data_IF_325903573220
#
_entry.id   IF_325903573220
#
_cell.length_a   1.000
_cell.length_b   1.000
_cell.length_c   1.000
_cell.angle_alpha   90.00
_cell.angle_beta   90.00
_cell.angle_gamma   90.00
#
_symmetry.space_group_name_H-M   'P 1'
#
loop_
_entity.id
_entity.type
_entity.pdbx_description
1 polymer ?
#
# COMPACT_ATOMS: atom_id res chain seq x y z
N UNK A 1 28.48 13.46 26.69
CA UNK A 1 28.55 14.43 25.78
C UNK A 1 28.52 14.08 24.11
N UNK A 2 28.82 12.85 24.00
CA UNK A 2 28.71 12.57 22.60
C UNK A 2 26.72 12.19 22.31
N UNK A 3 26.52 11.49 23.61
CA UNK A 3 24.75 11.31 23.12
C UNK A 3 23.92 12.56 22.60
N UNK A 4 24.35 13.69 22.92
CA UNK A 4 23.79 14.71 22.61
C UNK A 4 23.89 15.39 21.01
N UNK A 5 25.26 14.87 20.50
CA UNK A 5 25.48 15.09 19.14
C UNK A 5 25.55 14.08 18.23
N UNK A 6 25.00 12.91 18.59
CA UNK A 6 24.54 11.62 17.87
C UNK A 6 23.33 10.93 18.04
N UNK A 7 22.35 11.48 17.81
CA UNK A 7 20.85 10.57 18.33
C UNK A 7 19.92 9.54 17.28
N UNK A 8 20.75 8.33 18.04
CA UNK A 8 20.10 7.15 17.26
C UNK A 8 18.77 7.59 17.00
N UNK A 9 18.20 7.23 16.26
CA UNK A 9 16.90 7.27 16.00
C UNK A 9 16.27 5.27 16.35
N UNK A 10 15.62 5.87 17.35
CA UNK A 10 15.49 4.20 17.70
C UNK A 10 14.00 3.50 17.71
N UNK A 11 13.41 4.38 16.38
CA UNK A 11 12.60 3.70 15.65
C UNK A 11 12.78 2.37 14.84
N UNK A 12 14.12 2.15 14.38
CA UNK A 12 14.66 0.81 13.54
C UNK A 12 14.89 -0.06 14.22
N UNK A 13 14.44 -0.63 15.73
CA UNK A 13 14.61 -1.63 16.08
C UNK A 13 13.14 -2.40 16.28
N UNK A 14 12.66 -1.93 15.88
CA UNK A 14 10.96 -2.84 15.73
C UNK A 14 10.71 -3.32 14.26
N UNK A 15 10.52 -4.75 13.83
CA UNK A 15 10.06 -5.32 12.82
C UNK A 15 8.72 -4.80 12.30
N UNK A 16 8.64 -3.95 11.43
CA UNK A 16 7.12 -3.37 10.45
C UNK A 16 6.53 -4.15 10.28
N UNK A 17 4.98 -4.53 10.60
CA UNK A 17 3.80 -5.05 10.02
C UNK A 17 3.27 -4.19 9.43
N UNK A 18 2.70 -4.75 7.95
CA UNK A 18 2.27 -4.20 6.93
C UNK A 18 0.82 -3.51 7.34
N UNK A 19 0.04 -4.50 8.27
CA UNK A 19 -1.29 -4.30 8.48
C UNK A 19 -1.57 -3.50 9.61
N UNK A 20 -0.59 -3.50 10.97
CA UNK A 20 -0.55 -2.54 12.14
C UNK A 20 -0.27 -1.88 11.84
N UNK A 21 0.89 -0.91 10.83
CA UNK A 21 1.43 -0.29 10.45
C UNK A 21 1.08 0.76 9.56
N UNK A 22 0.23 0.61 9.32
CA UNK A 22 -0.54 0.78 7.41
C UNK A 22 -0.91 2.53 7.92
N UNK A 23 -0.95 3.10 8.80
CA UNK A 23 -1.62 4.30 8.99
C UNK A 23 0.11 4.97 10.36
N UNK A 24 0.55 4.31 10.32
CA UNK A 24 1.58 4.97 11.21
C UNK A 24 2.49 6.16 10.91
N UNK A 25 2.53 7.14 11.31
CA UNK A 25 3.40 8.33 11.06
C UNK A 25 4.36 8.17 11.37
N UNK A 26 4.99 7.67 12.43
CA UNK A 26 6.32 7.63 13.21
C UNK A 26 6.93 6.66 12.47
N UNK A 27 6.61 5.43 11.72
CA UNK A 27 7.12 3.96 11.02
C UNK A 27 7.69 4.99 9.72
N UNK A 28 6.97 5.83 8.82
CA UNK A 28 6.56 6.88 7.71
C UNK A 28 8.02 7.54 8.25
N UNK A 29 7.85 8.58 9.18
CA UNK A 29 8.88 9.39 9.71
C UNK A 29 10.10 8.86 9.62
N UNK A 30 10.76 7.80 10.24
CA UNK A 30 11.74 6.99 10.31
C UNK A 30 12.23 6.42 9.33
N UNK A 31 11.15 5.94 7.91
CA UNK A 31 11.97 5.63 6.56
C UNK A 31 13.21 6.32 6.10
N UNK A 32 13.99 5.58 5.75
CA UNK A 32 15.57 6.27 5.00
C UNK A 32 15.27 5.23 3.61
N UNK A 33 14.91 6.34 2.11
CA UNK A 33 14.76 5.64 1.05
C UNK A 33 16.31 5.09 0.39
N UNK A 34 16.79 3.62 0.20
CA UNK A 34 17.96 3.38 -0.19
C UNK A 34 17.53 3.84 -1.88
N UNK A 35 19.01 3.34 -2.80
CA UNK A 35 19.42 3.50 -3.65
C UNK A 35 18.23 2.59 -4.43
N UNK A 36 18.39 1.50 -4.29
CA UNK A 36 17.35 -0.07 -4.67
C UNK A 36 15.91 0.51 -4.56
N UNK A 37 15.14 1.03 -3.39
CA UNK A 37 14.00 1.40 -2.84
C UNK A 37 13.57 2.33 -4.27
N UNK A 38 14.25 3.46 -4.32
CA UNK A 38 14.16 4.47 -5.43
C UNK A 38 14.11 3.89 -6.68
N UNK A 39 14.97 3.11 -7.25
CA UNK A 39 14.75 2.84 -8.82
C UNK A 39 13.67 1.58 -8.69
N UNK A 40 13.12 0.64 -7.39
CA UNK A 40 11.90 0.40 -7.50
C UNK A 40 10.64 1.09 -7.79
N UNK A 41 10.43 2.35 -7.16
CA UNK A 41 9.38 3.06 -7.11
C UNK A 41 9.82 4.18 -8.31
N UNK A 42 10.58 4.60 -9.16
CA UNK A 42 10.62 4.69 -10.45
C UNK A 42 10.13 3.79 -11.78
N UNK A 43 10.41 2.54 -11.13
CA UNK A 43 10.04 1.62 -11.91
C UNK A 43 8.28 1.26 -11.99
N UNK A 44 7.96 1.06 -11.25
CA UNK A 44 6.40 1.55 -10.71
C UNK A 44 6.10 2.72 -10.94
N UNK A 45 6.57 3.83 -10.72
CA UNK A 45 5.84 5.38 -11.27
C UNK A 45 5.53 4.82 -12.94
N UNK A 46 6.81 4.54 -13.74
CA UNK A 46 6.60 4.72 -15.04
C UNK A 46 5.14 3.80 -15.54
N UNK A 47 4.73 2.60 -14.92
CA UNK A 47 3.48 1.75 -15.11
C UNK A 47 2.57 2.40 -15.18
N UNK A 48 1.88 3.59 -14.37
CA UNK A 48 1.16 4.39 -14.00
C UNK A 48 0.36 4.97 -15.51
N UNK A 49 1.17 5.55 -16.55
CA UNK A 49 0.96 5.77 -17.79
C UNK A 49 0.43 5.05 -18.64
N UNK A 50 0.81 3.77 -18.95
CA UNK A 50 1.13 2.60 -19.79
C UNK A 50 -0.17 2.04 -19.62
N UNK A 51 -1.38 1.64 -20.80
CA UNK A 51 -2.37 0.66 -20.40
C UNK A 51 -1.90 -0.55 -20.75
N UNK A 52 -0.68 -0.99 -21.75
CA UNK A 52 -0.09 -2.14 -22.01
C UNK A 52 1.58 -2.88 -20.72
N UNK A 53 1.66 -1.91 -19.79
CA UNK A 53 2.93 -2.60 -18.74
C UNK A 53 1.83 -3.39 -17.28
N UNK A 54 2.92 -4.00 -17.53
CA UNK A 54 2.65 -5.48 -16.01
C UNK A 54 2.95 -4.40 -15.00
N UNK A 55 1.42 -4.66 -14.14
CA UNK A 55 0.90 -3.80 -13.07
C UNK A 55 1.09 -4.43 -11.39
N UNK A 56 1.72 -6.28 -11.56
CA UNK A 56 1.83 -6.78 -10.48
C UNK A 56 3.96 -7.06 -10.59
N UNK A 57 4.17 -6.77 -9.55
CA UNK A 57 6.12 -7.13 -8.93
C UNK A 57 6.09 -7.52 -7.96
N UNK A 58 7.01 -8.72 -7.74
CA UNK A 58 8.04 -9.32 -6.51
C UNK A 58 8.67 -8.78 -6.24
N UNK A 59 8.81 -8.50 -4.62
CA UNK A 59 10.11 -7.68 -4.32
C UNK A 59 10.67 -8.87 -3.66
N UNK A 60 11.79 -9.36 -4.02
CA UNK A 60 12.74 -10.12 -3.35
C UNK A 60 13.74 -9.56 -2.46
N UNK A 61 14.13 -9.72 -1.34
CA UNK A 61 15.45 -9.18 -1.11
C UNK A 61 15.18 -9.34 0.51
N UNK A 62 16.73 -9.95 1.21
CA UNK A 62 16.79 -10.53 2.48
C UNK A 62 15.98 -9.95 3.67
N UNK A 63 15.82 -10.46 4.77
CA UNK A 63 15.30 -10.10 5.85
C UNK A 63 16.24 -9.10 6.70
N UNK A 64 15.36 -7.80 7.16
CA UNK A 64 15.64 -6.86 7.24
C UNK A 64 16.29 -5.45 6.38
N UNK A 65 16.07 -6.02 5.38
CA UNK A 65 16.54 -5.00 4.10
C UNK A 65 15.43 -3.39 3.76
N UNK A 66 14.03 -3.90 4.42
CA UNK A 66 13.08 -2.98 4.43
C UNK A 66 12.27 -2.55 3.36
N UNK A 67 11.71 -4.17 3.36
CA UNK A 67 10.79 -4.86 1.82
C UNK A 67 9.12 -3.70 3.06
N UNK A 68 9.23 -4.05 3.80
CA UNK A 68 7.94 -3.70 4.38
C UNK A 68 7.88 -2.77 4.65
N UNK A 69 8.91 -1.80 4.95
CA UNK A 69 8.96 -0.47 5.04
C UNK A 69 8.71 0.03 3.95
N UNK A 70 9.75 -0.23 2.97
CA UNK A 70 9.31 0.54 1.42
C UNK A 70 7.41 0.11 0.85
N UNK A 71 7.40 -0.86 1.24
CA UNK A 71 5.35 -1.18 0.89
C UNK A 71 4.71 -0.10 2.00
N UNK A 72 4.85 0.31 3.36
CA UNK A 72 4.22 1.57 3.91
C UNK A 72 4.33 2.49 3.36
N UNK A 73 5.84 2.58 3.23
CA UNK A 73 5.81 4.09 2.43
C UNK A 73 5.18 4.35 1.27
N UNK A 74 4.95 3.65 0.11
CA UNK A 74 4.98 3.62 -0.94
C UNK A 74 2.79 3.62 -1.16
N UNK A 75 2.29 2.71 0.01
CA UNK A 75 1.08 3.20 0.59
C UNK A 75 1.02 4.37 0.35
N UNK A 76 1.27 5.14 1.59
CA UNK A 76 1.53 6.51 1.49
C UNK A 76 1.86 7.61 0.39
N UNK A 77 2.65 7.11 -0.57
CA UNK A 77 2.92 8.42 -1.50
C UNK A 77 2.16 8.12 -2.60
N UNK A 78 0.89 6.98 -2.40
CA UNK A 78 -0.38 6.84 -2.92
C UNK A 78 -1.78 6.87 -2.89
N UNK A 79 -1.85 7.53 -1.66
CA UNK A 79 -2.48 8.49 -0.94
C UNK A 79 -2.96 9.56 -1.45
N UNK A 80 -4.05 10.02 -1.09
CA UNK A 80 -4.24 11.33 -1.60
C UNK A 80 -3.66 12.41 -1.42
N UNK A 81 -3.42 13.67 -2.26
CA UNK A 81 -2.34 15.08 -2.08
C UNK A 81 -2.93 15.61 -0.70
N UNK A 82 -3.91 15.44 -0.33
CA UNK A 82 -4.11 16.50 0.68
C UNK A 82 -3.99 15.73 1.39
N UNK A 83 -3.86 13.96 2.06
CA UNK A 83 -3.15 13.80 3.12
C UNK A 83 -2.09 14.39 3.83
N UNK A 84 -2.34 14.14 5.02
CA UNK A 84 -0.56 14.69 5.73
C UNK A 84 0.59 13.51 5.31
N UNK A 85 -0.10 12.43 5.02
CA UNK A 85 0.95 10.96 5.49
C UNK A 85 1.34 11.18 4.00
N UNK A 86 0.47 11.67 2.96
CA UNK A 86 1.20 11.90 1.26
C UNK A 86 2.19 12.81 1.45
N UNK A 87 1.72 13.79 1.79
CA UNK A 87 3.01 15.33 2.04
C UNK A 87 3.63 15.01 2.90
N UNK A 88 4.27 14.04 3.70
CA UNK A 88 5.21 13.58 4.28
C UNK A 88 6.21 12.32 3.29
N UNK A 89 5.20 11.66 3.17
CA UNK A 89 6.08 10.36 2.17
C UNK A 89 6.66 11.29 0.60
N UNK A 90 6.04 12.45 0.64
CA UNK A 90 6.45 13.00 -0.64
C UNK A 90 7.87 14.24 -0.71
N UNK A 91 7.54 14.56 0.74
CA UNK A 91 9.01 15.42 1.59
C UNK A 91 10.09 14.55 1.67
N UNK A 92 9.73 13.06 1.94
CA UNK A 92 10.94 12.73 1.71
C UNK A 92 11.47 12.16 0.60
N UNK A 93 10.95 11.96 -0.01
CA UNK A 93 11.69 12.00 -1.82
C UNK A 93 12.11 13.35 -1.96
N UNK A 94 11.35 14.23 -1.57
CA UNK A 94 12.24 15.55 -1.95
C UNK A 94 13.05 16.02 -1.35
N UNK A 95 13.59 15.82 0.29
CA UNK A 95 14.55 15.62 0.84
C UNK A 95 15.80 14.91 0.33
N UNK A 96 15.11 13.96 -0.43
CA UNK A 96 16.34 12.67 -0.87
C UNK A 96 16.83 13.21 -2.48
N UNK A 97 16.54 14.37 -3.13
CA UNK A 97 16.94 14.91 -4.05
C UNK A 97 15.75 13.81 -5.38
N UNK A 98 14.86 13.58 -4.97
CA UNK A 98 13.91 12.94 -5.62
C UNK A 98 12.51 13.43 -5.96
N UNK A 99 12.78 15.36 -6.25
CA UNK A 99 11.55 16.03 -7.18
C UNK A 99 11.06 15.93 -7.56
N UNK A 100 11.60 15.10 -9.27
CA UNK A 100 10.92 14.73 -10.19
C UNK A 100 9.63 13.91 -10.03
N UNK A 101 10.45 12.72 -9.58
CA UNK A 101 9.76 11.50 -8.92
C UNK A 101 8.40 11.88 -7.83
N UNK A 102 8.89 12.62 -6.77
CA UNK A 102 7.46 13.17 -6.06
C UNK A 102 6.45 14.11 -6.73
N UNK A 103 6.81 14.51 -7.72
CA UNK A 103 6.08 15.50 -8.59
C UNK A 103 4.83 14.78 -9.57
N UNK A 104 5.97 13.82 -10.57
CA UNK A 104 5.63 12.78 -11.31
C UNK A 104 4.25 12.00 -10.51
N UNK A 105 4.09 11.24 -8.96
CA UNK A 105 3.13 10.47 -8.45
C UNK A 105 2.02 11.68 -7.95
N UNK A 106 2.27 12.27 -7.63
CA UNK A 106 1.15 13.93 -7.49
C UNK A 106 0.55 14.15 -8.43
N UNK A 107 1.18 14.64 -9.83
CA UNK A 107 0.34 14.87 -11.12
C UNK A 107 -0.08 13.73 -11.32
N UNK A 108 -0.04 12.66 -11.52
CA UNK A 108 -1.29 11.17 -11.78
C UNK A 108 -1.93 11.21 -10.53
N UNK A 109 -1.65 11.21 -9.47
CA UNK A 109 -2.77 11.35 -8.23
C UNK A 109 -4.04 12.27 -8.79
N UNK A 110 -3.25 13.33 -9.21
CA UNK A 110 -4.59 14.64 -9.41
C UNK A 110 -5.01 14.51 -10.83
N UNK A 111 -4.68 13.72 -11.76
CA UNK A 111 -4.64 13.43 -12.99
C UNK A 111 -6.12 12.53 -12.90
N UNK A 112 -5.95 12.13 -11.83
CA UNK A 112 -7.24 10.39 -11.57
C UNK A 112 -7.92 10.75 -10.70
N UNK A 113 -8.39 11.90 -10.03
CA UNK A 113 -9.30 12.51 -8.83
C UNK A 113 -8.83 12.92 -8.05
N UNK A 114 -7.55 12.30 -7.33
CA UNK A 114 -6.64 12.82 -6.22
C UNK A 114 -7.72 12.43 -4.96
N UNK A 115 -8.17 11.06 -5.10
CA UNK A 115 -8.60 10.25 -3.79
C UNK A 115 -7.62 9.23 -3.71
N UNK A 116 -6.78 9.00 -3.98
CA UNK A 116 -5.33 8.38 -4.18
C UNK A 116 -5.86 6.70 -4.78
N UNK A 117 -4.64 5.76 -4.36
CA UNK A 117 -5.42 4.32 -4.03
C UNK A 117 -6.27 3.43 -2.71
N UNK A 118 -7.05 2.59 -3.20
CA UNK A 118 -7.96 2.13 -2.10
C UNK A 118 -6.51 0.59 -1.68
N UNK A 119 -5.99 1.02 -0.38
CA UNK A 119 -4.80 0.14 -0.31
C UNK A 119 -5.24 -1.33 0.25
N UNK A 120 -4.81 -2.27 -0.27
CA UNK A 120 -5.47 -3.62 0.06
C UNK A 120 -4.13 -4.11 0.69
N UNK A 121 -3.67 -4.01 1.93
CA UNK A 121 -2.53 -4.45 2.78
C UNK A 121 -2.70 -6.14 3.40
N UNK A 122 -1.98 -7.10 3.10
CA UNK A 122 -1.42 -8.25 4.05
C UNK A 122 -0.44 -8.71 4.47
N UNK A 123 -0.34 -9.39 5.37
CA UNK A 123 0.74 -10.18 5.97
C UNK A 123 0.64 -11.68 5.65
N UNK A 124 1.63 -12.59 5.29
CA UNK A 124 1.52 -13.51 5.58
C UNK A 124 1.42 -14.35 7.09
N UNK A 125 -0.01 -15.52 6.66
CA UNK A 125 -0.67 -15.98 8.35
C UNK A 125 -0.99 -17.23 7.29
N UNK A 126 -0.98 -18.65 8.58
CA UNK A 126 -1.47 -20.05 8.38
C UNK A 126 -2.65 -19.76 7.93
N UNK A 127 -3.45 -19.20 7.45
CA UNK A 127 -4.90 -19.73 7.00
C UNK A 127 -5.08 -19.10 5.32
N UNK A 128 -6.23 -19.39 5.15
CA UNK A 128 -6.72 -19.15 3.27
C UNK A 128 -6.39 -18.29 3.25
N UNK A 129 -5.57 -17.59 1.41
CA UNK A 129 -5.37 -16.62 1.07
C UNK A 129 -6.54 -16.08 0.38
N UNK A 130 -7.55 -16.57 0.35
CA UNK A 130 -9.05 -16.24 -0.01
C UNK A 130 -9.66 -15.68 0.77
N UNK A 131 -9.70 -15.92 2.00
CA UNK A 131 -10.58 -15.28 3.28
C UNK A 131 -9.41 -14.33 3.84
N UNK A 132 -8.23 -14.29 3.86
CA UNK A 132 -7.62 -12.91 3.63
C UNK A 132 -7.73 -12.17 2.88
N UNK A 133 -7.90 -12.05 2.02
CA UNK A 133 -8.19 -11.21 1.09
C UNK A 133 -8.81 -10.60 0.95
N UNK A 134 -9.96 -10.97 1.05
CA UNK A 134 -11.80 -10.18 1.52
C UNK A 134 -11.74 -9.66 2.22
N UNK A 135 -10.72 -10.06 3.74
CA UNK A 135 -10.65 -9.19 4.64
C UNK A 135 -9.77 -8.25 4.36
N UNK A 136 -8.70 -7.87 3.63
CA UNK A 136 -8.17 -6.97 3.31
C UNK A 136 -8.67 -5.93 2.46
N UNK A 137 -9.51 -6.87 1.56
CA UNK A 137 -9.94 -6.04 0.72
C UNK A 137 -11.29 -5.31 1.67
N UNK A 138 -12.20 -5.45 2.48
CA UNK A 138 -12.78 -4.98 3.13
C UNK A 138 -12.66 -3.99 3.76
N UNK A 139 -10.91 -3.78 4.79
CA UNK A 139 -10.03 -3.26 5.54
C UNK A 139 -9.95 -1.29 4.41
N UNK A 140 -9.39 -1.91 3.40
CA UNK A 140 -8.76 -0.64 2.16
C UNK A 140 -9.76 -0.40 1.95
N UNK A 141 -10.99 -0.95 1.69
CA UNK A 141 -12.67 -0.05 1.53
C UNK A 141 -13.03 0.87 2.48
N UNK A 142 -13.05 0.02 3.70
CA UNK A 142 -13.53 0.90 4.77
C UNK A 142 -12.78 2.50 5.02
N UNK A 143 -11.39 2.21 4.55
CA UNK A 143 -10.22 3.24 5.09
C UNK A 143 -10.64 4.38 3.74
N UNK A 144 -11.05 3.50 2.25
CA UNK A 144 -10.85 5.09 1.26
C UNK A 144 -11.94 5.17 1.48
N UNK A 145 -13.16 4.49 1.84
CA UNK A 145 -14.54 5.47 1.82
C UNK A 145 -14.82 5.95 3.60
N UNK A 146 -13.60 6.30 4.99
CA UNK A 146 -14.06 6.72 5.65
C UNK A 146 -14.75 8.02 6.08
N UNK A 147 -14.33 8.60 5.43
CA UNK A 147 -14.77 10.28 5.05
C UNK A 147 -16.11 10.84 4.31
N UNK A 148 -17.03 9.84 3.44
CA UNK A 148 -17.83 9.69 2.57
C UNK A 148 -18.70 8.72 2.77
N UNK A 149 -20.16 8.63 1.89
CA UNK A 149 -20.43 7.57 1.82
C UNK A 149 -20.29 6.48 0.74
N UNK A 150 -20.06 5.18 1.80
CA UNK A 150 -19.67 3.91 1.51
C UNK A 150 -20.82 3.28 0.29
N UNK A 151 -20.09 2.69 -0.78
CA UNK A 151 -20.96 2.02 -1.75
C UNK A 151 -20.90 0.90 -1.33
N UNK A 152 -22.00 -0.18 -1.66
CA UNK A 152 -22.85 -1.10 -1.81
C UNK A 152 -21.59 -2.15 -1.64
N UNK A 153 -20.51 -2.14 -1.97
CA UNK A 153 -19.08 -3.27 -2.33
C UNK A 153 -18.66 -3.22 -0.74
N UNK A 154 -19.14 -2.40 -0.18
CA UNK A 154 -18.12 -2.17 1.39
C UNK A 154 -19.05 -2.90 2.37
N UNK A 155 -20.44 -2.90 1.81
CA UNK A 155 -21.46 -4.18 2.84
C UNK A 155 -21.33 -5.04 2.14
N UNK A 156 -20.46 -6.00 0.67
CA UNK A 156 -20.74 -6.77 0.51
C UNK A 156 -19.50 -7.90 0.63
N UNK A 157 -18.68 -6.68 0.88
CA UNK A 157 -17.35 -7.11 1.91
C UNK A 157 -17.40 -7.75 2.98
N UNK A 158 -18.18 -6.59 3.82
CA UNK A 158 -18.23 -7.31 4.37
C UNK A 158 -19.19 -8.60 5.16
N UNK A 159 -20.14 -8.52 4.27
CA UNK A 159 -20.72 -10.14 4.62
C UNK A 159 -19.91 -11.56 3.94
N UNK A 160 -18.89 -11.12 3.30
CA UNK A 160 -18.19 -12.11 2.34
C UNK A 160 -16.85 -12.82 3.14
N UNK A 161 -16.79 -11.88 4.48
CA UNK A 161 -15.88 -11.99 5.39
C UNK A 161 -15.90 -13.61 6.51
N UNK A 162 -17.73 -13.99 5.68
CA UNK A 162 -18.10 -14.93 6.70
C UNK A 162 -18.41 -15.87 5.82
N UNK A 163 -18.27 -16.06 4.65
CA UNK A 163 -18.09 -16.92 3.78
C UNK A 163 -17.05 -17.62 3.04
N UNK A 164 -17.33 -19.07 2.68
CA UNK A 164 -15.79 -19.94 1.74
C UNK A 164 -16.29 -19.49 0.48
N UNK A 165 -15.05 -18.16 0.15
CA UNK A 165 -15.17 -17.78 -1.68
C UNK A 165 -14.31 -19.10 -2.26
N UNK A 166 -14.42 -19.32 -3.50
CA UNK A 166 -13.28 -19.73 -4.73
C UNK A 166 -13.00 -18.10 -5.00
N UNK A 167 -11.82 -18.94 -5.79
CA UNK A 167 -10.96 -17.80 -6.42
C UNK A 167 -11.35 -17.23 -7.37
N UNK A 168 -12.33 -17.41 -8.19
CA UNK A 168 -13.35 -16.23 -8.95
C UNK A 168 -14.17 -15.60 -8.58
N UNK A 169 -14.94 -15.75 -7.09
CA UNK A 169 -15.77 -14.72 -6.30
C UNK A 169 -14.78 -13.72 -5.98
N UNK A 170 -14.06 -14.31 -5.29
CA UNK A 170 -12.93 -13.27 -4.75
C UNK A 170 -12.95 -12.01 -5.86
N UNK A 171 -12.05 -12.82 -6.98
CA UNK A 171 -11.71 -11.93 -7.83
C UNK A 171 -12.78 -11.12 -8.53
N UNK A 172 -13.77 -11.21 -8.73
CA UNK A 172 -15.16 -10.57 -8.87
C UNK A 172 -15.42 -9.68 -7.97
N UNK A 173 -15.17 -9.55 -6.85
CA UNK A 173 -15.37 -8.64 -5.31
C UNK A 173 -14.50 -7.82 -5.73
N UNK A 174 -12.92 -8.24 -5.97
CA UNK A 174 -12.28 -7.03 -6.42
C UNK A 174 -12.17 -6.40 -7.72
N UNK A 175 -12.71 -6.71 -8.63
CA UNK A 175 -13.14 -6.29 -10.31
C UNK A 175 -14.00 -4.83 -9.75
N UNK A 176 -15.33 -5.38 -8.79
CA UNK A 176 -16.58 -4.26 -8.23
C UNK A 176 -15.65 -3.58 -7.26
N UNK A 177 -15.11 -3.76 -6.63
CA UNK A 177 -14.24 -2.69 -5.48
C UNK A 177 -13.06 -1.71 -6.50
N UNK A 178 -12.39 -2.22 -7.70
CA UNK A 178 -11.99 -1.08 -8.64
C UNK A 178 -12.86 -0.61 -9.22
N UNK A 179 -14.24 -0.82 -9.86
CA UNK A 179 -15.01 0.10 -10.59
C UNK A 179 -15.43 0.82 -9.38
N UNK A 180 -16.06 0.54 -8.11
CA UNK A 180 -16.35 1.62 -6.85
C UNK A 180 -15.20 2.64 -7.18
N UNK A 181 -14.26 2.46 -6.77
CA UNK A 181 -12.80 3.12 -6.54
C UNK A 181 -12.68 4.39 -7.89
N UNK A 182 -12.82 3.65 -8.75
CA UNK A 182 -12.64 4.74 -9.96
C UNK A 182 -13.84 5.67 -10.42
N UNK A 183 -14.60 5.09 -9.69
CA UNK A 183 -16.18 5.91 -9.79
C UNK A 183 -16.07 7.02 -8.73
N UNK A 184 -15.52 6.91 -7.31
CA UNK A 184 -15.14 7.70 -6.25
C UNK A 184 -14.02 8.31 -6.53
N UNK A 185 -13.64 8.62 -8.03
CA UNK A 185 -12.01 9.26 -8.71
C UNK A 185 -11.03 8.97 -7.89
N UNK A 186 -10.97 7.36 -7.16
CA UNK A 186 -9.58 6.87 -7.23
C UNK A 186 -9.03 6.20 -7.86
N UNK A 187 -7.34 6.43 -8.08
CA UNK A 187 -6.40 6.05 -9.24
C UNK A 187 -6.76 4.18 -9.04
N UNK A 188 -7.00 4.36 -8.35
CA UNK A 188 -6.99 2.03 -8.66
C UNK A 188 -6.75 2.13 -7.21
N UNK A 189 -6.20 0.26 -7.03
CA UNK A 189 -6.45 -0.27 -6.26
C UNK A 189 -4.90 -0.68 -6.01
N UNK A 190 -4.70 -1.13 -4.46
CA UNK A 190 -2.46 -0.94 -4.53
C UNK A 190 -2.70 -2.65 -3.75
N UNK A 191 -2.29 -3.80 -4.33
CA UNK A 191 -2.52 -4.79 -3.62
C UNK A 191 -0.91 -5.01 -2.88
N UNK A 192 -0.75 -4.79 -1.72
CA UNK A 192 0.49 -5.41 -1.40
C UNK A 192 0.29 -6.72 -0.55
N UNK A 193 0.78 -7.95 -0.80
CA UNK A 193 1.02 -9.43 0.06
C UNK A 193 2.68 -9.02 0.76
N UNK A 194 2.66 -9.24 1.70
CA UNK A 194 4.12 -9.49 2.51
C UNK A 194 3.52 -11.00 3.05
N UNK A 195 5.33 -11.25 2.97
CA UNK A 195 5.45 -12.74 3.69
C UNK A 195 4.53 -13.75 2.59
N UNK A 196 4.17 -14.07 1.24
CA UNK A 196 3.51 -14.66 0.93
C UNK A 196 3.61 -16.09 0.82
N UNK A 197 4.46 -16.65 1.53
CA UNK A 197 5.48 -18.17 1.44
C UNK A 197 4.10 -19.00 2.23
N UNK A 198 4.15 -18.27 3.60
CA UNK A 198 3.07 -18.37 4.60
C UNK A 198 1.79 -18.97 4.32
N UNK A 199 1.21 -18.16 3.17
CA UNK A 199 -0.06 -18.24 2.82
C UNK A 199 0.37 -19.77 1.89
N UNK A 200 1.18 -20.30 1.03
CA UNK A 200 1.55 -21.23 -0.14
C UNK A 200 1.61 -22.27 0.81
N UNK A 201 2.66 -22.46 1.55
CA UNK A 201 2.69 -23.18 3.47
C UNK A 201 1.14 -24.07 3.85
N UNK A 202 0.47 -23.03 3.82
CA UNK A 202 -0.50 -23.46 4.57
C UNK A 202 -1.58 -24.56 3.32
N UNK A 203 -1.76 -24.00 2.15
CA UNK A 203 -1.91 -24.46 1.06
C UNK A 203 -1.46 -25.86 0.27
N UNK A 204 -0.21 -26.34 1.20
CA UNK A 204 0.81 -27.53 0.96
C UNK A 204 0.12 -28.45 1.51
#
# INVERSE_FOLDING_TARGET
>A
MINTLIRVDTHYTRSINLERDADSTDVLKAYIPTTRAIQVLERIAKTFHTQSELRAWSLTAPYGSGKSSFAVFLSHLLEANDLATHQLASGILIENGQLALANNISKHLIEKGNKGYCKILLTGSPEPLNARFVLAMYNGAEAFWKNTRSPSIVKKLSDARQEILNVSEVLNLLKELQQAVAKAGGAGCLCVIDEMGKFLEYEA
#
